data_IF_918246207590
#
_entry.id   IF_918246207590
#
_cell.length_a   1.000
_cell.length_b   1.000
_cell.length_c   1.000
_cell.angle_alpha   90.00
_cell.angle_beta   90.00
_cell.angle_gamma   90.00
#
_symmetry.space_group_name_H-M   'P 1'
#
loop_
_entity.id
_entity.type
_entity.pdbx_description
1 polymer ?
#
# COMPACT_ATOMS: atom_id res chain seq x y z
N UNK A 1 -18.29 0.68 17.67
CA UNK A 1 -16.86 0.89 18.06
C UNK A 1 -16.50 1.86 17.41
N UNK A 2 -15.58 2.96 18.24
CA UNK A 2 -14.60 3.71 17.13
C UNK A 2 -14.17 3.16 16.37
N UNK A 3 -13.77 3.80 15.26
CA UNK A 3 -12.77 3.35 14.40
C UNK A 3 -11.04 3.38 14.73
N UNK A 4 -10.67 2.42 14.23
CA UNK A 4 -9.03 2.35 14.52
C UNK A 4 -8.37 3.90 14.44
N UNK A 5 -7.51 4.43 15.39
CA UNK A 5 -6.66 5.74 15.24
C UNK A 5 -5.37 6.04 14.35
N UNK A 6 -5.53 5.18 13.51
CA UNK A 6 -4.76 5.23 12.12
C UNK A 6 -5.74 5.43 10.89
N UNK A 7 -7.65 5.26 10.88
CA UNK A 7 -7.94 6.27 10.07
C UNK A 7 -8.51 7.61 10.36
N UNK A 8 -8.19 8.13 11.09
CA UNK A 8 -7.81 9.94 11.84
C UNK A 8 -6.75 10.27 11.12
N UNK A 9 -5.51 9.84 10.45
CA UNK A 9 -3.98 10.41 10.59
C UNK A 9 -4.50 11.41 9.36
N UNK A 10 -4.76 10.87 8.36
CA UNK A 10 -4.85 11.55 6.69
C UNK A 10 -6.07 12.90 6.83
N UNK A 11 -6.85 12.89 7.90
CA UNK A 11 -7.93 13.87 8.02
C UNK A 11 -7.48 14.74 9.17
N UNK A 12 -7.07 14.29 9.93
CA UNK A 12 -5.74 15.72 10.56
C UNK A 12 -4.51 16.24 10.44
N UNK A 13 -4.07 15.50 9.07
CA UNK A 13 -3.13 15.62 8.58
C UNK A 13 -3.55 17.12 7.38
N UNK A 14 -4.76 16.81 6.56
CA UNK A 14 -5.55 17.89 5.96
C UNK A 14 -5.62 19.22 6.92
N UNK A 15 -6.23 18.85 8.23
CA UNK A 15 -6.88 19.67 8.95
C UNK A 15 -5.91 20.48 9.57
N UNK A 16 -4.54 20.34 9.57
CA UNK A 16 -3.39 20.61 10.03
C UNK A 16 -3.27 20.79 11.72
N UNK A 17 -3.82 19.57 11.68
CA UNK A 17 -4.96 19.43 13.55
C UNK A 17 -2.73 19.33 14.17
N UNK A 18 -1.75 19.45 14.29
CA UNK A 18 -0.83 18.74 14.96
C UNK A 18 -1.10 18.12 16.69
N UNK A 19 -1.84 18.76 17.34
CA UNK A 19 -2.03 18.37 18.36
C UNK A 19 -3.15 16.79 18.33
N UNK A 20 -3.62 16.92 17.43
CA UNK A 20 -4.82 15.70 17.53
C UNK A 20 -3.63 14.70 16.50
N UNK A 21 -2.86 15.22 15.82
CA UNK A 21 -2.16 14.06 15.44
C UNK A 21 -1.25 13.18 16.40
N UNK A 22 -0.70 13.98 17.21
CA UNK A 22 0.27 13.65 18.22
C UNK A 22 -0.60 13.15 19.78
N UNK A 23 -1.83 13.22 19.84
CA UNK A 23 -2.81 12.42 20.45
C UNK A 23 -3.17 10.74 19.46
N UNK A 24 -2.70 10.70 18.41
CA UNK A 24 -2.43 9.21 17.77
C UNK A 24 -1.84 8.73 18.57
N UNK A 25 -0.61 9.11 19.02
CA UNK A 25 0.24 7.91 19.36
C UNK A 25 0.75 8.44 20.55
N UNK A 26 1.35 7.23 21.14
CA UNK A 26 1.46 6.50 22.73
C UNK A 26 2.78 7.46 22.60
N UNK A 27 3.91 7.95 22.61
CA UNK A 27 4.56 9.02 22.54
C UNK A 27 5.34 9.62 21.46
N UNK A 28 6.22 10.38 21.04
CA UNK A 28 6.71 10.79 19.64
C UNK A 28 5.85 10.29 18.66
N UNK A 29 5.51 11.35 18.07
CA UNK A 29 4.84 10.59 16.34
C UNK A 29 6.61 10.01 15.54
N UNK A 30 5.75 8.46 15.17
CA UNK A 30 6.36 8.05 14.08
C UNK A 30 6.34 7.75 12.90
N UNK A 31 6.32 8.30 12.04
CA UNK A 31 5.86 8.60 10.41
C UNK A 31 6.78 8.61 9.75
N UNK A 32 6.62 6.97 8.76
CA UNK A 32 7.52 6.93 7.86
C UNK A 32 6.48 7.41 6.66
N UNK A 33 6.79 8.77 6.03
CA UNK A 33 5.92 9.08 4.92
C UNK A 33 7.09 8.83 3.32
N UNK A 34 6.27 8.58 1.70
CA UNK A 34 6.89 7.88 1.45
C UNK A 34 7.38 9.18 0.48
N UNK A 35 8.05 10.40 0.68
CA UNK A 35 8.74 11.50 -0.09
C UNK A 35 9.62 11.99 1.37
N UNK A 36 9.61 12.21 2.12
CA UNK A 36 10.60 12.60 3.18
C UNK A 36 11.33 11.35 4.22
N UNK A 37 10.47 10.21 4.24
CA UNK A 37 11.01 9.13 4.87
C UNK A 37 10.56 9.31 6.55
N UNK A 38 11.33 8.48 7.19
CA UNK A 38 10.88 8.50 8.58
C UNK A 38 11.41 10.00 9.36
N UNK A 39 9.85 10.77 10.07
CA UNK A 39 9.83 12.17 10.11
C UNK A 39 10.34 11.93 11.96
N UNK A 40 11.16 12.46 12.23
CA UNK A 40 11.78 12.58 13.71
C UNK A 40 10.55 13.49 14.05
N UNK A 41 11.19 13.43 15.97
CA UNK A 41 10.15 14.57 16.91
C UNK A 41 10.56 15.89 15.92
N UNK A 42 11.38 16.53 16.44
CA UNK A 42 11.97 17.06 15.95
C UNK A 42 11.91 18.54 14.54
N UNK A 43 10.65 17.27 13.87
CA UNK A 43 10.71 17.76 12.53
C UNK A 43 9.36 18.07 12.23
N UNK A 44 8.61 17.24 13.54
CA UNK A 44 7.17 17.00 13.27
C UNK A 44 6.61 18.10 13.29
N UNK A 45 6.60 19.14 13.75
CA UNK A 45 5.54 20.82 13.61
C UNK A 45 5.62 20.45 11.64
N UNK A 46 7.19 20.96 11.72
CA UNK A 46 7.31 21.35 10.44
C UNK A 46 6.61 20.70 9.34
N UNK A 47 6.69 19.37 9.82
CA UNK A 47 6.02 18.29 8.66
C UNK A 47 4.97 18.10 8.50
N UNK A 48 4.10 18.96 9.66
CA UNK A 48 2.59 18.82 9.69
C UNK A 48 1.71 19.97 9.03
N UNK A 49 2.65 21.10 9.24
CA UNK A 49 2.38 22.68 8.50
C UNK A 49 2.84 22.53 6.96
N UNK A 50 3.85 21.69 6.58
CA UNK A 50 4.22 21.59 5.22
C UNK A 50 3.05 20.78 4.58
N UNK A 51 2.88 19.38 4.89
CA UNK A 51 1.74 18.79 4.74
C UNK A 51 0.40 19.31 4.49
N UNK A 52 -0.01 20.04 5.34
CA UNK A 52 -1.35 20.89 5.80
C UNK A 52 -1.12 22.24 4.15
N UNK A 53 -0.45 22.65 4.23
CA UNK A 53 -0.33 23.44 3.28
C UNK A 53 -0.46 22.96 1.92
N UNK A 54 0.69 21.90 1.43
CA UNK A 54 0.45 21.41 0.59
C UNK A 54 -0.57 20.51 -0.01
N UNK A 55 -1.41 19.73 0.99
CA UNK A 55 -2.72 19.45 0.85
C UNK A 55 -4.05 20.47 0.75
N UNK A 56 -4.02 21.85 1.62
CA UNK A 56 -5.01 22.49 1.56
C UNK A 56 -5.01 23.39 0.15
N UNK A 57 -3.67 23.94 -0.64
CA UNK A 57 -3.48 24.09 -1.75
C UNK A 57 -4.04 23.64 -3.13
N UNK A 58 -4.16 22.16 -2.81
CA UNK A 58 -4.55 21.40 -3.43
C UNK A 58 -6.41 20.99 -3.46
N UNK A 59 -6.95 21.43 -2.50
CA UNK A 59 -8.04 21.16 -1.90
C UNK A 59 -8.46 19.78 -1.60
N UNK A 60 -7.54 19.08 -0.88
CA UNK A 60 -7.17 18.01 -0.79
C UNK A 60 -8.49 17.80 0.36
N UNK A 61 -9.07 15.79 -0.56
CA UNK A 61 -10.15 15.44 0.32
C UNK A 61 -10.09 14.20 0.42
N UNK A 62 -10.27 13.38 2.22
CA UNK A 62 -10.16 11.77 1.62
C UNK A 62 -11.47 11.18 1.85
N UNK A 63 -11.38 9.85 0.89
CA UNK A 63 -12.39 8.95 1.43
C UNK A 63 -11.76 7.69 2.10
N UNK A 64 -12.52 7.50 3.08
CA UNK A 64 -12.45 5.85 3.68
C UNK A 64 -12.46 5.03 3.06
N UNK A 65 -12.00 4.04 2.70
CA UNK A 65 -12.27 2.56 1.97
C UNK A 65 -12.38 1.74 3.08
N UNK A 66 -11.13 1.12 3.71
CA UNK A 66 -11.35 -0.01 4.54
C UNK A 66 -10.54 -0.11 6.18
N UNK A 67 -10.38 -0.09 6.71
CA UNK A 67 -9.72 -0.91 8.38
C UNK A 67 -9.32 -2.30 8.22
N UNK A 68 -8.57 -2.72 8.45
CA UNK A 68 -8.08 -4.16 8.71
C UNK A 68 -7.39 -3.84 9.56
N UNK A 69 -8.11 -4.13 11.19
CA UNK A 69 -7.77 -4.21 12.26
C UNK A 69 -7.29 -5.46 12.89
N UNK A 70 -5.88 -5.10 13.70
CA UNK A 70 -5.66 -6.78 14.09
C UNK A 70 -4.96 -6.36 15.74
N UNK A 71 -4.21 -7.41 16.44
CA UNK A 71 -4.28 -7.19 17.76
C UNK A 71 -2.40 -6.51 17.77
N UNK A 72 -1.99 -6.10 16.77
CA UNK A 72 -1.09 -5.63 16.43
C UNK A 72 -0.69 -4.12 16.18
N UNK A 73 -2.17 -4.11 15.30
CA UNK A 73 -2.48 -2.46 14.58
C UNK A 73 -2.86 -2.81 13.46
N UNK A 74 -3.07 -1.39 12.52
CA UNK A 74 -4.05 -1.46 11.65
C UNK A 74 -3.68 -1.66 9.97
N UNK A 75 -4.17 -1.71 9.24
CA UNK A 75 -3.90 -1.23 7.93
C UNK A 75 -5.08 -0.71 7.37
N UNK A 76 -5.21 0.92 7.24
CA UNK A 76 -6.15 1.69 6.63
C UNK A 76 -5.80 2.40 5.05
N UNK A 77 -6.89 1.56 4.33
CA UNK A 77 -7.15 2.14 2.90
C UNK A 77 -7.90 3.06 2.89
N UNK A 78 -7.50 4.17 2.10
CA UNK A 78 -8.50 5.80 1.72
C UNK A 78 -7.95 5.91 0.31
N UNK A 79 -8.77 7.08 -0.21
CA UNK A 79 -8.43 7.48 -1.69
C UNK A 79 -8.28 8.91 -1.02
N UNK A 80 -7.32 9.46 -1.46
CA UNK A 80 -6.69 11.13 -1.29
C UNK A 80 -7.13 11.44 -2.73
N UNK A 81 -8.21 12.66 -2.72
CA UNK A 81 -8.53 12.92 -3.58
C UNK A 81 -7.49 14.64 -3.72
N UNK A 82 -6.94 15.07 -4.68
CA UNK A 82 -6.34 16.12 -4.92
C UNK A 82 -6.53 17.14 -6.17
N UNK A 83 -6.03 17.92 -6.24
CA UNK A 83 -6.01 19.07 -7.67
C UNK A 83 -4.47 18.91 -7.98
N UNK A 84 -4.31 18.63 -9.31
CA UNK A 84 -2.59 18.86 -9.54
C UNK A 84 -2.90 19.54 -10.59
N UNK A 85 -2.17 20.33 -11.50
CA UNK A 85 -2.80 21.20 -12.57
C UNK A 85 -3.79 21.10 -13.33
N UNK A 86 -4.22 21.72 -12.59
CA UNK A 86 -6.16 21.55 -12.76
C UNK A 86 -6.59 20.74 -12.92
N UNK A 87 -6.26 19.17 -12.56
CA UNK A 87 -6.97 18.17 -12.83
C UNK A 87 -7.05 17.46 -11.63
N UNK A 88 -8.49 16.63 -11.25
CA UNK A 88 -8.52 15.97 -10.23
C UNK A 88 -7.66 14.62 -9.70
N UNK A 89 -6.76 14.52 -9.42
CA UNK A 89 -6.20 12.90 -8.94
C UNK A 89 -6.92 12.55 -7.51
N UNK A 90 -7.08 10.82 -8.00
CA UNK A 90 -7.24 10.15 -7.21
C UNK A 90 -6.43 9.38 -6.95
N UNK A 91 -5.64 9.41 -5.45
CA UNK A 91 -4.69 8.56 -4.79
C UNK A 91 -5.26 7.64 -3.86
N UNK A 92 -5.24 6.20 -4.22
CA UNK A 92 -4.91 5.31 -3.11
C UNK A 92 -3.49 5.07 -2.43
N UNK A 93 -4.27 5.53 -1.01
CA UNK A 93 -3.09 5.31 -0.13
C UNK A 93 -3.64 4.14 1.02
N UNK A 94 -2.59 3.30 1.46
CA UNK A 94 -2.20 2.43 2.65
C UNK A 94 -1.45 3.07 3.58
N UNK A 95 -1.92 2.47 4.70
CA UNK A 95 -1.22 2.84 6.24
C UNK A 95 -0.95 2.14 6.97
N UNK A 96 0.23 1.33 6.89
CA UNK A 96 0.32 0.04 8.03
C UNK A 96 0.43 0.86 9.19
N UNK A 97 0.20 0.56 10.58
CA UNK A 97 0.39 0.83 11.87
C UNK A 97 0.73 0.03 13.10
N UNK A 98 1.42 -0.03 13.49
CA UNK A 98 1.99 -0.61 14.64
C UNK A 98 1.16 -0.40 15.93
N UNK A 99 1.20 -0.71 16.87
CA UNK A 99 -0.27 -0.25 18.11
C UNK A 99 0.30 -0.68 19.09
N UNK A 100 0.19 -0.38 20.14
CA UNK A 100 0.28 -0.56 21.23
C UNK A 100 -1.05 -1.50 22.27
N UNK A 101 -0.87 -2.01 23.41
CA UNK A 101 -2.16 -2.91 23.69
C UNK A 101 -3.22 -2.03 24.04
N UNK A 102 -2.83 -0.93 24.27
CA UNK A 102 -4.11 0.64 24.65
C UNK A 102 -4.57 0.85 23.32
N UNK A 103 -4.06 0.59 22.27
CA UNK A 103 -4.43 0.90 20.87
C UNK A 103 -3.79 2.38 20.34
N UNK A 104 -2.78 3.06 21.46
CA UNK A 104 -2.31 3.90 20.62
C UNK A 104 -0.94 3.76 19.80
N UNK A 105 -1.36 4.67 18.76
CA UNK A 105 -0.26 4.23 17.60
C UNK A 105 1.50 4.15 18.34
N UNK A 106 2.48 3.21 17.50
CA UNK A 106 3.77 3.07 18.46
C UNK A 106 4.25 3.49 16.73
N UNK A 107 3.81 3.08 15.46
CA UNK A 107 4.30 4.14 14.33
C UNK A 107 3.44 3.73 13.32
N UNK A 108 3.06 4.54 12.06
CA UNK A 108 2.62 4.37 10.69
C UNK A 108 3.43 4.61 9.82
N UNK A 109 2.91 3.77 8.64
CA UNK A 109 3.72 3.63 7.40
C UNK A 109 3.35 3.97 6.04
N UNK A 110 3.69 4.83 5.24
CA UNK A 110 2.53 5.27 4.72
C UNK A 110 2.71 4.59 3.12
N UNK A 111 1.93 4.47 2.37
CA UNK A 111 2.06 3.81 1.10
C UNK A 111 1.52 3.89 -0.03
N UNK A 112 1.88 4.73 -1.19
CA UNK A 112 0.99 5.14 -2.63
C UNK A 112 2.34 5.46 -3.49
N UNK A 113 1.94 5.26 -4.71
CA UNK A 113 2.62 5.76 -6.16
C UNK A 113 2.67 7.24 -5.78
N UNK A 114 3.90 7.80 -5.93
CA UNK A 114 4.18 9.12 -7.23
C UNK A 114 4.08 9.46 -8.27
N UNK A 115 3.88 8.48 -8.78
CA UNK A 115 3.46 8.46 -10.31
C UNK A 115 2.64 9.70 -10.37
N UNK A 116 1.13 9.54 -9.70
CA UNK A 116 0.33 10.34 -10.13
C UNK A 116 0.77 12.18 -9.58
N UNK A 117 2.00 12.00 -8.73
CA UNK A 117 2.10 13.58 -8.36
C UNK A 117 2.35 14.34 -8.74
N UNK A 118 4.10 13.27 -9.18
CA UNK A 118 5.50 13.83 -9.55
C UNK A 118 5.63 13.61 -11.58
N UNK A 119 5.07 12.18 -11.62
CA UNK A 119 5.22 11.64 -12.88
C UNK A 119 6.64 10.83 -13.74
N UNK A 120 6.73 10.35 -12.28
CA UNK A 120 8.17 10.09 -11.95
C UNK A 120 7.92 9.07 -10.64
N UNK A 121 8.43 7.85 -10.26
CA UNK A 121 8.84 7.41 -9.04
C UNK A 121 10.21 7.30 -8.30
N UNK A 122 9.51 7.61 -6.69
CA UNK A 122 10.50 7.92 -5.69
C UNK A 122 10.75 6.72 -4.83
N UNK A 123 11.39 5.74 -5.33
CA UNK A 123 12.02 4.32 -4.90
C UNK A 123 12.24 4.48 -3.84
N UNK A 124 11.57 4.07 -2.25
CA UNK A 124 11.85 3.98 -1.02
C UNK A 124 12.36 2.59 -0.68
N UNK A 125 13.23 2.66 0.23
CA UNK A 125 14.49 1.48 0.41
C UNK A 125 13.49 0.51 1.99
N UNK A 126 13.77 -0.31 2.07
CA UNK A 126 13.34 -1.21 3.11
C UNK A 126 12.90 -0.29 4.13
N UNK A 127 11.68 -0.77 4.86
CA UNK A 127 11.37 0.18 5.83
C UNK A 127 10.99 -0.61 7.36
N UNK A 128 11.42 -1.61 6.96
CA UNK A 128 10.77 -3.24 7.89
C UNK A 128 11.53 -4.15 7.47
N UNK A 129 12.75 -4.86 8.77
CA UNK A 129 12.73 -5.75 8.57
C UNK A 129 11.77 -7.00 7.72
N UNK A 130 13.02 -7.97 6.97
CA UNK A 130 12.26 -8.96 6.67
C UNK A 130 12.15 -9.88 7.79
N UNK A 131 10.57 -10.48 7.23
CA UNK A 131 10.13 -12.15 8.63
C UNK A 131 10.85 -12.98 7.60
N UNK A 132 11.85 -13.59 9.11
CA UNK A 132 12.76 -14.99 8.64
C UNK A 132 12.07 -16.36 8.49
N UNK A 133 10.65 -15.95 8.66
CA UNK A 133 9.63 -17.79 8.11
C UNK A 133 8.36 -16.72 7.68
N UNK A 134 7.70 -16.45 7.17
CA UNK A 134 6.49 -16.10 6.74
C UNK A 134 5.88 -17.42 6.16
N UNK A 135 4.54 -17.68 6.55
CA UNK A 135 3.65 -18.75 5.98
C UNK A 135 2.41 -17.61 5.39
N UNK A 136 2.20 -17.17 4.54
CA UNK A 136 1.43 -16.43 3.98
C UNK A 136 -0.09 -17.35 4.34
N UNK A 137 -1.00 -16.50 4.09
CA UNK A 137 -2.35 -17.54 4.64
C UNK A 137 -3.13 -17.87 3.44
N UNK A 138 -3.88 -18.91 3.05
CA UNK A 138 -4.98 -19.80 2.00
C UNK A 138 -4.10 -19.28 0.61
N UNK A 139 -5.20 -18.22 -0.13
CA UNK A 139 -5.12 -18.05 -1.44
C UNK A 139 -4.10 -16.99 -1.96
N UNK A 140 -3.96 -16.32 -0.62
CA UNK A 140 -3.38 -15.65 -0.62
C UNK A 140 -1.62 -15.94 -0.83
N UNK A 141 -0.70 -17.14 -0.02
CA UNK A 141 0.04 -17.61 0.04
C UNK A 141 0.14 -18.42 -1.18
N UNK A 142 -0.87 -19.22 -1.87
CA UNK A 142 -0.81 -19.69 -3.50
C UNK A 142 -0.68 -18.49 -4.42
N UNK A 143 -1.07 -17.55 -4.26
CA UNK A 143 -0.96 -16.76 -5.81
C UNK A 143 0.03 -15.88 -5.35
N UNK A 144 1.22 -15.92 -3.91
CA UNK A 144 2.39 -15.65 -4.24
C UNK A 144 3.64 -16.26 -4.37
N UNK A 145 3.26 -17.23 -4.05
CA UNK A 145 4.24 -19.00 -4.54
C UNK A 145 4.01 -18.83 -6.45
N UNK A 146 2.77 -18.38 -6.86
CA UNK A 146 2.50 -18.40 -8.35
C UNK A 146 3.39 -17.25 -8.78
N UNK A 147 3.56 -15.64 -8.41
CA UNK A 147 3.91 -14.37 -8.91
C UNK A 147 5.41 -14.88 -8.48
N UNK A 148 6.25 -15.59 -7.81
CA UNK A 148 7.45 -16.08 -7.66
C UNK A 148 8.15 -17.12 -8.62
N UNK A 149 6.87 -17.92 -9.10
CA UNK A 149 7.17 -18.81 -10.23
C UNK A 149 6.85 -18.25 -11.53
N UNK A 150 6.44 -16.83 -11.68
CA UNK A 150 6.06 -16.25 -13.17
C UNK A 150 4.84 -17.18 -13.53
N UNK A 151 4.21 -17.84 -12.89
CA UNK A 151 3.18 -19.05 -13.11
C UNK A 151 1.80 -18.38 -13.44
N UNK A 152 1.17 -17.60 -14.40
CA UNK A 152 0.36 -17.01 -15.11
C UNK A 152 -0.78 -17.54 -14.86
N UNK A 153 -0.67 -18.88 -15.42
CA UNK A 153 -1.97 -19.60 -15.24
C UNK A 153 -2.39 -20.34 -13.76
N UNK A 154 -1.43 -20.57 -13.15
CA UNK A 154 -1.95 -20.34 -11.48
C UNK A 154 -2.22 -19.08 -10.87
N UNK A 155 -1.82 -18.37 -11.12
CA UNK A 155 -2.06 -16.66 -11.08
C UNK A 155 -3.95 -17.00 -11.20
N UNK A 156 -4.21 -16.92 -12.23
CA UNK A 156 -5.22 -16.76 -12.94
C UNK A 156 -6.58 -17.53 -12.24
N UNK A 157 -5.97 -18.77 -11.56
CA UNK A 157 -6.37 -19.93 -10.86
C UNK A 157 -7.33 -19.37 -9.18
N UNK A 158 -6.56 -18.00 -8.69
CA UNK A 158 -6.16 -17.93 -7.56
C UNK A 158 -7.38 -16.60 -7.30
N UNK A 159 -7.92 -16.44 -8.37
CA UNK A 159 -9.34 -15.28 -8.61
C UNK A 159 -10.36 -15.94 -8.80
N UNK A 160 -11.79 -15.26 -8.16
CA UNK A 160 -12.52 -15.60 -8.50
C UNK A 160 -13.16 -15.48 -9.61
N UNK A 161 -14.13 -15.60 -11.05
CA UNK A 161 -14.02 -15.01 -11.90
C UNK A 161 -14.71 -13.68 -11.69
N UNK A 162 -14.74 -13.11 -11.09
CA UNK A 162 -15.22 -11.77 -11.66
C UNK A 162 -14.01 -10.42 -10.24
N UNK A 163 -13.14 -11.59 -10.19
CA UNK A 163 -12.04 -10.74 -9.13
C UNK A 163 -11.40 -10.10 -9.93
N UNK A 164 -10.42 -9.11 -9.10
CA UNK A 164 -10.04 -7.71 -10.08
C UNK A 164 -8.61 -7.43 -9.15
N UNK A 165 -7.94 -6.95 -10.14
CA UNK A 165 -6.73 -5.84 -9.43
C UNK A 165 -6.36 -4.86 -9.98
N UNK A 166 -6.46 -3.62 -8.47
CA UNK A 166 -6.21 -2.46 -9.01
C UNK A 166 -4.49 -2.22 -8.59
N UNK A 167 -3.87 -1.33 -10.15
CA UNK A 167 -2.76 -0.88 -10.19
C UNK A 167 -2.27 0.10 -9.06
N UNK A 168 -1.15 1.02 -8.59
CA UNK A 168 -0.62 1.27 -7.49
C UNK A 168 -1.23 3.29 -8.10
N UNK A 169 -1.77 3.25 -9.53
CA UNK A 169 -1.00 4.82 -9.99
C UNK A 169 -3.12 4.92 -9.73
N UNK A 170 -3.66 4.55 -9.52
CA UNK A 170 -5.02 4.97 -9.22
C UNK A 170 -5.90 5.60 -10.45
N UNK A 171 -5.36 6.60 -11.08
CA UNK A 171 -6.45 6.53 -12.63
C UNK A 171 -6.06 5.65 -13.59
N UNK A 172 -5.42 4.35 -13.48
CA UNK A 172 -5.65 3.37 -14.40
C UNK A 172 -6.39 2.59 -13.98
N UNK A 173 -7.68 1.97 -15.21
CA UNK A 173 -8.23 0.80 -14.90
C UNK A 173 -8.09 -0.30 -13.85
N UNK A 174 -9.08 -0.63 -13.53
CA UNK A 174 -9.36 -2.15 -12.42
C UNK A 174 -9.09 -3.20 -13.29
N UNK A 175 -7.76 -4.06 -13.19
CA UNK A 175 -8.15 -5.78 -14.11
C UNK A 175 -8.75 -6.39 -13.78
N UNK A 176 -10.60 -6.61 -14.34
CA UNK A 176 -11.29 -7.27 -14.03
C UNK A 176 -11.44 -8.42 -14.69
N UNK A 177 -11.64 -9.96 -14.11
CA UNK A 177 -12.04 -11.23 -14.87
C UNK A 177 -10.46 -11.26 -15.37
N UNK A 178 -10.74 -12.80 -15.28
CA UNK A 178 -9.62 -13.53 -16.26
C UNK A 178 -8.89 -12.72 -17.61
N UNK A 179 -9.83 -12.61 -18.46
CA UNK A 179 -8.90 -11.72 -19.51
C UNK A 179 -8.30 -10.73 -19.31
N UNK A 180 -8.21 -9.30 -18.58
CA UNK A 180 -7.90 -8.62 -17.79
C UNK A 180 -6.43 -8.61 -17.05
N UNK A 181 -6.84 -9.80 -16.03
CA UNK A 181 -5.88 -10.14 -15.44
C UNK A 181 -4.89 -10.98 -16.03
N UNK A 182 -5.49 -11.90 -17.37
CA UNK A 182 -4.55 -12.51 -18.07
C UNK A 182 -3.29 -11.00 -18.86
N UNK A 183 -3.93 -10.37 -19.80
CA UNK A 183 -3.02 -9.17 -19.99
C UNK A 183 -2.21 -8.80 -18.91
N UNK A 184 -2.93 -7.71 -17.69
CA UNK A 184 -1.50 -7.42 -16.82
C UNK A 184 -0.54 -8.38 -16.78
N UNK A 185 -0.97 -9.42 -16.17
CA UNK A 185 0.16 -10.52 -15.95
C UNK A 185 1.56 -11.09 -17.12
N UNK A 186 0.51 -11.12 -17.92
CA UNK A 186 1.47 -11.14 -19.55
C UNK A 186 2.42 -9.94 -19.43
N UNK A 187 1.96 -8.80 -19.56
CA UNK A 187 2.91 -7.60 -19.53
C UNK A 187 3.98 -7.68 -18.26
N UNK A 188 3.50 -7.93 -17.27
CA UNK A 188 4.30 -7.83 -15.47
C UNK A 188 5.48 -9.29 -15.75
N UNK A 189 4.70 -10.35 -16.84
CA UNK A 189 6.17 -11.55 -16.88
C UNK A 189 6.77 -11.27 -17.53
N UNK A 190 6.83 -10.26 -18.93
CA UNK A 190 7.45 -9.97 -20.08
C UNK A 190 9.06 -10.31 -19.93
N UNK A 191 9.27 -9.68 -18.71
CA UNK A 191 10.91 -9.85 -18.78
C UNK A 191 11.52 -11.39 -18.11
N UNK A 192 10.66 -12.79 -18.35
CA UNK A 192 11.14 -13.56 -18.18
C UNK A 192 10.85 -13.99 -16.43
N UNK A 193 9.78 -15.31 -16.24
CA UNK A 193 10.30 -15.44 -14.17
C UNK A 193 9.10 -14.48 -13.94
N UNK A 194 9.17 -14.86 -12.52
CA UNK A 194 8.60 -14.06 -11.65
C UNK A 194 9.10 -13.02 -10.57
N UNK A 195 7.93 -12.50 -9.53
CA UNK A 195 8.79 -11.29 -9.06
C UNK A 195 9.37 -12.13 -7.70
N UNK A 196 10.43 -11.33 -7.14
CA UNK A 196 11.05 -11.21 -6.03
C UNK A 196 10.44 -10.69 -4.68
N UNK A 197 9.89 -11.26 -4.00
CA UNK A 197 8.94 -10.88 -2.81
C UNK A 197 9.21 -11.09 -1.56
N UNK A 198 10.23 -9.92 -0.60
CA UNK A 198 10.24 -10.32 0.94
C UNK A 198 9.20 -10.30 1.76
N UNK A 199 8.46 -10.50 2.47
CA UNK A 199 7.31 -10.04 3.49
C UNK A 199 8.16 -9.16 4.74
N UNK A 200 7.46 -8.66 5.23
CA UNK A 200 7.99 -7.72 6.60
C UNK A 200 6.84 -7.81 7.69
N UNK A 201 5.51 -7.30 7.02
CA UNK A 201 4.84 -7.57 8.40
C UNK A 201 3.24 -7.97 7.37
N UNK A 202 2.37 -8.60 8.22
CA UNK A 202 1.18 -9.07 7.52
C UNK A 202 0.16 -8.56 8.51
N UNK A 203 -1.18 -8.37 7.98
CA UNK A 203 -2.23 -7.48 9.08
C UNK A 203 -3.24 -8.80 8.21
N UNK A 204 -3.50 -9.81 8.81
CA UNK A 204 -4.82 -10.76 8.09
C UNK A 204 -6.08 -10.75 9.13
N UNK A 205 -7.08 -10.43 8.34
CA UNK A 205 -8.35 -10.44 9.10
C UNK A 205 -9.70 -10.87 8.65
N UNK A 206 -10.08 -12.11 8.57
CA UNK A 206 -11.39 -12.44 8.18
C UNK A 206 -11.33 -12.58 6.68
N UNK A 207 -11.99 -12.08 6.24
CA UNK A 207 -12.11 -11.46 4.50
C UNK A 207 -10.92 -11.03 3.98
N UNK A 208 -9.95 -10.14 4.91
CA UNK A 208 -8.82 -9.21 4.20
C UNK A 208 -7.45 -9.75 5.10
N UNK A 209 -6.59 -9.29 3.75
CA UNK A 209 -5.15 -9.51 4.26
C UNK A 209 -4.45 -8.37 3.65
N UNK A 210 -3.57 -7.53 4.61
CA UNK A 210 -2.24 -6.71 3.86
C UNK A 210 -1.13 -6.60 4.27
N UNK A 211 0.07 -7.08 3.63
CA UNK A 211 1.19 -6.98 3.34
C UNK A 211 2.26 -5.94 3.28
N UNK A 212 3.24 -5.81 3.79
CA UNK A 212 4.15 -4.90 3.71
C UNK A 212 4.93 -5.66 3.29
N UNK A 213 5.65 -6.06 2.06
CA UNK A 213 7.10 -5.88 1.64
C UNK A 213 7.98 -5.26 0.80
N UNK A 214 9.15 -6.33 0.19
CA UNK A 214 10.10 -5.51 -0.36
C UNK A 214 10.00 -6.58 -1.56
N UNK A 215 9.88 -5.62 -2.39
CA UNK A 215 10.65 -6.00 -3.89
C UNK A 215 12.07 -6.45 -4.49
N UNK A 216 12.68 -7.43 -4.56
CA UNK A 216 14.01 -7.74 -4.74
C UNK A 216 14.24 -8.16 -6.35
N UNK A 217 13.41 -8.61 -6.86
CA UNK A 217 13.28 -9.22 -8.29
C UNK A 217 12.72 -9.19 -8.90
N UNK A 218 12.62 -8.54 -10.54
CA UNK A 218 11.44 -8.77 -11.27
C UNK A 218 11.82 -9.12 -12.77
N UNK A 219 11.28 -10.77 -12.67
CA UNK A 219 11.70 -11.77 -14.23
C UNK A 219 13.35 -12.13 -13.85
N UNK A 220 14.13 -11.53 -14.89
CA UNK A 220 15.49 -11.94 -14.77
C UNK A 220 16.64 -10.96 -14.05
N UNK A 221 15.78 -9.41 -13.93
CA UNK A 221 16.14 -8.50 -13.11
C UNK A 221 16.38 -8.66 -12.02
N UNK A 222 17.44 -8.46 -11.29
CA UNK A 222 17.56 -8.31 -9.53
C UNK A 222 17.26 -6.48 -10.01
N UNK A 223 16.07 -6.04 -8.48
CA UNK A 223 16.30 -5.14 -8.24
C UNK A 223 17.12 -4.02 -7.18
N UNK A 224 17.26 -3.17 -6.94
CA UNK A 224 17.55 -2.28 -5.91
C UNK A 224 16.24 -2.64 -4.96
N UNK A 225 16.49 -2.96 -3.88
CA UNK A 225 15.70 -3.00 -2.51
C UNK A 225 14.18 -2.27 -2.83
N UNK A 226 13.02 -2.33 -2.72
CA UNK A 226 12.20 -1.41 -3.15
C UNK A 226 10.96 -1.62 -2.23
N UNK A 227 10.86 -1.12 -0.99
CA UNK A 227 9.22 -1.14 0.06
C UNK A 227 8.06 -0.89 -0.90
N UNK A 228 6.65 -2.23 -0.61
CA UNK A 228 6.10 -1.91 -1.30
C UNK A 228 4.67 -2.15 -0.07
N UNK A 229 3.41 -2.09 -0.47
CA UNK A 229 2.17 -2.64 0.40
C UNK A 229 1.40 -2.88 -0.93
N UNK A 230 0.40 -4.33 -0.19
CA UNK A 230 -0.88 -4.86 -1.09
C UNK A 230 -2.18 -5.24 0.12
N UNK A 231 -3.15 -5.09 -0.51
CA UNK A 231 -3.96 -5.79 0.63
C UNK A 231 -5.01 -6.73 -0.72
N UNK A 232 -5.19 -7.94 -0.19
CA UNK A 232 -5.62 -8.71 -0.75
C UNK A 232 -7.57 -8.72 0.11
N UNK A 233 -8.55 -8.98 -1.04
CA UNK A 233 -10.21 -9.25 -0.44
C UNK A 233 -10.23 -11.03 -1.17
N UNK A 234 -10.60 -11.94 0.26
CA UNK A 234 -10.95 -12.92 -0.36
C UNK A 234 -12.71 -12.97 -0.88
N UNK A 235 -13.17 -13.28 -1.70
CA UNK A 235 -14.53 -13.96 -1.60
C UNK A 235 -15.10 -15.28 -0.97
N UNK A 236 -16.16 -15.28 -0.74
CA UNK A 236 -16.65 -16.58 0.43
C UNK A 236 -16.58 -17.85 -0.57
N UNK A 237 -15.98 -17.71 -1.64
CA UNK A 237 -15.46 -18.99 -2.60
C UNK A 237 -13.94 -19.47 -1.71
N UNK A 238 -13.42 -18.73 -1.22
CA UNK A 238 -12.16 -18.29 -0.89
C UNK A 238 -10.75 -18.09 -1.89
N UNK A 239 -11.16 -17.72 -2.43
CA UNK A 239 -10.57 -17.11 -3.99
C UNK A 239 -10.58 -15.75 -3.76
N UNK A 240 -9.50 -15.27 -4.31
CA UNK A 240 -9.57 -13.29 -4.33
C UNK A 240 -10.60 -12.58 -4.92
N UNK A 241 -10.95 -11.90 -4.19
CA UNK A 241 -12.32 -11.08 -4.81
C UNK A 241 -11.31 -9.89 -5.34
N UNK A 242 -10.17 -9.33 -4.84
CA UNK A 242 -9.71 -8.37 -5.39
C UNK A 242 -8.26 -8.39 -4.69
N UNK A 243 -7.05 -7.36 -5.17
CA UNK A 243 -5.98 -7.35 -4.94
C UNK A 243 -5.72 -5.92 -5.21
N UNK A 244 -5.19 -4.89 -4.23
CA UNK A 244 -4.69 -3.70 -4.18
C UNK A 244 -3.25 -3.09 -3.90
N UNK A 245 -2.56 -2.89 -5.44
CA UNK A 245 -1.32 -2.75 -5.07
C UNK A 245 -1.05 -1.29 -4.44
N UNK A 246 0.23 -0.72 -3.15
CA UNK A 246 0.34 0.47 -2.92
C UNK A 246 1.59 0.52 -2.92
N UNK A 247 2.26 0.48 -4.00
CA UNK A 247 3.91 0.92 -4.15
C UNK A 247 4.30 2.11 -4.90
N UNK A 248 5.48 2.15 -5.18
CA UNK A 248 5.72 3.43 -5.93
C UNK A 248 7.13 2.63 -6.79
N UNK A 249 7.07 1.91 -7.28
CA UNK A 249 8.16 0.27 -7.98
C UNK A 249 8.79 1.51 -9.03
N UNK A 250 9.97 1.46 -9.23
CA UNK A 250 10.99 1.13 -10.48
C UNK A 250 10.54 0.33 -11.49
N UNK A 251 9.90 0.22 -12.71
CA UNK A 251 10.17 -1.21 -13.16
C UNK A 251 11.44 -0.96 -14.11
N UNK A 252 12.24 -2.18 -14.47
CA UNK A 252 12.90 -2.68 -15.21
C UNK A 252 13.13 -2.15 -16.57
N UNK A 253 11.77 -1.94 -17.06
CA UNK A 253 11.79 -1.65 -18.63
C UNK A 253 10.46 -0.12 -18.60
N UNK A 254 10.94 0.80 -19.48
CA UNK A 254 9.65 1.34 -19.79
C UNK A 254 9.20 0.57 -20.51
N UNK A 255 7.31 0.87 -20.03
CA UNK A 255 6.31 0.21 -20.28
C UNK A 255 6.20 1.75 -21.91
N UNK A 256 6.18 1.21 -23.16
CA UNK A 256 6.30 1.85 -24.16
C UNK A 256 4.21 2.01 -24.11
#
# INVERSE_FOLDING_TARGET
MSAHPVARYIPLLIAGDEQGLRDLFRGPPRINDPYVGWVQESRFDQFVENSHQGLRERSASVEHVTTIETSGGATEECVLRLVRFGDMVSLPVAIASDSAPDAGLESIRVYHSMWPLLGFHLVRAPVLPVLAAVVLPDVVGRYHDCLARGDLSGILEQFAPAGELREPNGSLPVHRGATELRRFFTVLFSNGGGLGLETCAIANKGASCALEYVVTRWGRSRLTHQAAAAVYERADTGLLAGVRMYDDLEHPFLRN
#
